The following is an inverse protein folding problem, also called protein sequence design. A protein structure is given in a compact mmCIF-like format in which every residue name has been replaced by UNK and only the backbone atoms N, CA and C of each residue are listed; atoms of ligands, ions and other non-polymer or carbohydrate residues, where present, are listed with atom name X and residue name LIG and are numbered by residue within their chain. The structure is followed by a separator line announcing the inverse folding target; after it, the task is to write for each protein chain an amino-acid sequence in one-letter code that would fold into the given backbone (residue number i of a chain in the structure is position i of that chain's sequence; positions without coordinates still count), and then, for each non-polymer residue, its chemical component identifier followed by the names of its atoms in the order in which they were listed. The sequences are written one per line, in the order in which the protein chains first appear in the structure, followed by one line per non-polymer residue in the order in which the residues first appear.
data_IF_893109644539
#
_entry.id   IF_893109644539
#
_cell.length_a   1.000
_cell.length_b   1.000
_cell.length_c   1.000
_cell.angle_alpha   90.00
_cell.angle_beta   90.00
_cell.angle_gamma   90.00
#
_symmetry.space_group_name_H-M   'P 1'
#
loop_
_entity.id
_entity.type
_entity.pdbx_description
1 polymer ?
#
# COMPACT_ATOMS: atom_id res chain seq x y z
N UNK A 1 -41.86 -47.80 9.26
CA UNK A 1 -41.76 -47.31 11.10
C UNK A 1 -40.15 -47.68 11.28
N UNK A 2 -39.15 -46.57 12.10
CA UNK A 2 -38.31 -46.49 12.14
C UNK A 2 -36.88 -46.07 11.32
N UNK A 3 -36.63 -44.65 10.91
CA UNK A 3 -35.44 -43.74 11.11
C UNK A 3 -33.97 -44.36 11.71
N UNK A 4 -33.01 -44.34 10.94
CA UNK A 4 -31.64 -44.71 10.98
C UNK A 4 -30.68 -43.34 10.61
N UNK A 5 -31.38 -42.12 11.09
CA UNK A 5 -29.83 -41.40 11.66
C UNK A 5 -28.54 -41.31 10.38
N UNK A 6 -29.15 -40.37 9.25
CA UNK A 6 -27.50 -40.39 8.64
C UNK A 6 -26.50 -38.97 9.28
N UNK A 7 -26.71 -39.40 10.86
CA UNK A 7 -25.72 -38.32 11.07
C UNK A 7 -24.39 -38.84 11.55
N UNK A 8 -23.33 -38.87 9.99
CA UNK A 8 -22.21 -38.98 9.64
C UNK A 8 -21.35 -37.38 10.35
N UNK A 9 -21.71 -37.69 11.40
CA UNK A 9 -20.97 -36.44 12.26
C UNK A 9 -19.33 -36.26 12.40
N UNK A 10 -18.80 -35.47 11.57
CA UNK A 10 -17.72 -35.04 11.46
C UNK A 10 -16.21 -35.45 12.37
N UNK A 11 -15.37 -36.48 11.69
CA UNK A 11 -13.91 -36.78 12.59
C UNK A 11 -13.28 -36.00 13.50
N UNK A 12 -13.32 -34.68 13.77
CA UNK A 12 -12.96 -33.65 14.42
C UNK A 12 -13.47 -33.08 15.63
N UNK A 13 -14.27 -33.92 16.48
CA UNK A 13 -15.17 -33.20 17.38
C UNK A 13 -14.52 -34.24 18.26
N UNK A 14 -13.91 -35.61 18.87
CA UNK A 14 -13.51 -36.52 19.47
C UNK A 14 -11.94 -36.31 19.50
N UNK A 15 -10.82 -35.51 19.18
CA UNK A 15 -9.78 -35.61 19.28
C UNK A 15 -9.40 -35.09 20.70
N UNK A 16 -9.09 -35.81 21.95
CA UNK A 16 -9.14 -35.64 23.04
C UNK A 16 -7.97 -34.90 23.37
N UNK A 17 -8.34 -34.19 24.13
CA UNK A 17 -6.98 -32.39 24.63
C UNK A 17 -6.32 -32.84 24.56
N UNK A 18 -5.65 -34.55 25.20
CA UNK A 18 -4.23 -34.99 25.29
C UNK A 18 -3.63 -34.84 23.82
N UNK A 19 -4.63 -35.40 23.04
CA UNK A 19 -3.59 -35.89 21.46
C UNK A 19 -3.56 -34.63 21.00
N UNK A 20 -4.50 -33.39 20.75
CA UNK A 20 -4.89 -31.95 20.44
C UNK A 20 -2.98 -31.70 20.96
N UNK A 21 -3.04 -31.78 22.22
CA UNK A 21 -1.29 -31.15 22.99
C UNK A 21 -0.62 -31.67 22.37
N UNK A 22 -0.22 -33.43 22.31
CA UNK A 22 0.50 -34.15 21.36
C UNK A 22 1.17 -33.72 19.69
N UNK A 23 0.03 -33.23 19.27
CA UNK A 23 0.23 -32.90 17.88
C UNK A 23 0.56 -31.11 17.78
N UNK A 24 -0.04 -30.98 18.64
CA UNK A 24 0.91 -29.07 18.89
C UNK A 24 2.48 -29.64 18.96
N UNK A 25 2.66 -30.31 20.16
CA UNK A 25 4.10 -30.44 20.35
C UNK A 25 4.89 -30.83 19.22
N UNK A 26 4.59 -31.73 18.30
CA UNK A 26 5.24 -32.63 17.16
C UNK A 26 5.18 -31.10 15.87
N UNK A 27 4.38 -30.44 16.13
CA UNK A 27 4.24 -29.36 14.62
C UNK A 27 5.58 -28.69 15.05
N UNK A 28 6.60 -27.85 13.97
CA UNK A 28 7.39 -27.30 14.05
C UNK A 28 6.86 -25.74 14.72
N UNK A 29 7.50 -25.12 15.70
CA UNK A 29 6.62 -23.93 15.77
C UNK A 29 5.96 -23.09 14.86
N UNK A 30 4.68 -22.61 14.08
CA UNK A 30 4.53 -21.79 12.85
C UNK A 30 5.58 -20.67 13.16
N UNK A 31 6.60 -20.17 12.96
CA UNK A 31 7.57 -19.00 12.63
C UNK A 31 6.37 -17.92 12.43
N UNK A 32 5.59 -17.11 13.16
CA UNK A 32 5.20 -16.26 12.51
C UNK A 32 6.11 -15.34 11.74
N UNK A 33 6.28 -15.66 10.42
CA UNK A 33 6.67 -15.23 9.20
C UNK A 33 6.28 -13.81 9.43
N UNK A 34 6.78 -12.94 10.18
CA UNK A 34 6.47 -11.57 10.32
C UNK A 34 6.42 -11.17 8.52
N UNK A 35 5.31 -10.57 8.45
CA UNK A 35 4.89 -10.51 6.91
C UNK A 35 5.67 -9.41 6.32
N UNK A 36 6.48 -8.53 7.11
CA UNK A 36 7.59 -7.26 6.76
C UNK A 36 8.71 -7.69 6.80
N UNK A 37 8.93 -9.16 6.93
CA UNK A 37 10.18 -9.98 6.82
C UNK A 37 10.24 -10.24 4.85
N UNK A 38 8.87 -10.96 5.13
CA UNK A 38 9.00 -11.92 3.57
C UNK A 38 8.71 -10.58 2.54
N UNK A 39 7.82 -9.40 3.00
CA UNK A 39 7.66 -8.06 1.99
C UNK A 39 8.78 -7.40 1.47
N UNK A 40 9.82 -7.39 2.25
CA UNK A 40 11.32 -6.75 2.05
C UNK A 40 11.86 -7.49 0.70
N UNK A 41 12.64 -9.22 0.89
CA UNK A 41 12.60 -9.95 -0.04
C UNK A 41 11.95 -9.44 -1.45
N UNK A 42 10.30 -9.73 -1.29
CA UNK A 42 9.61 -9.34 -2.13
C UNK A 42 9.66 -8.38 -3.18
N UNK A 43 10.17 -7.40 -2.46
CA UNK A 43 10.42 -6.32 -3.04
C UNK A 43 11.71 -5.77 -3.47
N UNK A 44 12.61 -6.52 -3.04
CA UNK A 44 13.74 -6.65 -3.75
C UNK A 44 13.85 -7.16 -4.75
N UNK A 45 13.03 -8.43 -5.08
CA UNK A 45 12.79 -9.44 -5.95
C UNK A 45 12.35 -8.49 -7.49
N UNK A 46 10.98 -7.76 -7.04
CA UNK A 46 10.69 -6.48 -8.24
C UNK A 46 12.07 -5.84 -8.86
N UNK A 47 12.40 -6.23 -10.57
CA UNK A 47 13.24 -5.37 -10.80
C UNK A 47 12.82 -3.91 -11.04
N UNK A 48 13.46 -2.87 -10.29
CA UNK A 48 13.20 -1.44 -9.79
C UNK A 48 14.02 -1.36 -11.54
N UNK A 49 12.86 0.22 -12.14
CA UNK A 49 13.85 0.65 -13.20
C UNK A 49 15.40 1.15 -12.53
N UNK A 50 15.99 1.70 -13.19
CA UNK A 50 17.11 1.79 -13.34
C UNK A 50 17.02 3.57 -12.91
N UNK A 51 17.58 3.64 -11.52
CA UNK A 51 17.32 5.14 -11.20
C UNK A 51 18.09 6.60 -11.99
N UNK A 52 18.57 6.28 -12.68
CA UNK A 52 19.03 7.18 -14.10
C UNK A 52 17.97 7.72 -14.73
N UNK A 53 16.89 6.31 -15.29
CA UNK A 53 15.70 6.78 -16.08
C UNK A 53 14.85 7.46 -15.10
N UNK A 54 14.52 7.08 -14.17
CA UNK A 54 13.38 7.48 -13.24
C UNK A 54 13.75 9.01 -12.63
N UNK A 55 15.00 9.38 -12.64
CA UNK A 55 15.63 10.65 -11.99
C UNK A 55 15.69 11.44 -13.16
N UNK A 56 15.73 11.30 -14.31
CA UNK A 56 15.43 12.63 -15.69
C UNK A 56 13.46 12.57 -16.00
N UNK A 57 12.89 11.73 -15.15
CA UNK A 57 11.21 12.02 -15.90
C UNK A 57 11.01 13.14 -14.34
N UNK A 58 11.72 12.59 -13.34
CA UNK A 58 11.45 13.71 -11.76
C UNK A 58 11.45 14.72 -12.31
N UNK A 59 12.89 15.20 -12.83
CA UNK A 59 13.48 16.54 -12.93
C UNK A 59 12.55 17.35 -14.44
N UNK A 60 12.28 16.49 -15.26
CA UNK A 60 11.35 17.12 -15.73
C UNK A 60 9.75 17.49 -15.52
N UNK A 61 9.33 16.48 -14.28
CA UNK A 61 8.35 17.01 -13.41
C UNK A 61 8.13 18.30 -12.38
N UNK A 62 9.62 18.48 -11.84
CA UNK A 62 10.18 19.19 -11.06
C UNK A 62 10.19 20.50 -11.94
N UNK A 63 10.86 20.57 -13.50
CA UNK A 63 10.95 21.55 -14.00
C UNK A 63 9.14 22.09 -14.52
N UNK A 64 8.57 20.97 -14.59
CA UNK A 64 7.33 21.60 -15.07
C UNK A 64 6.04 22.39 -14.06
N UNK A 65 6.32 21.81 -13.36
CA UNK A 65 6.41 22.69 -11.83
C UNK A 65 6.27 23.88 -11.72
N UNK A 66 8.11 24.07 -11.50
CA UNK A 66 8.37 25.58 -11.10
C UNK A 66 7.89 26.67 -12.71
N UNK A 67 7.74 25.99 -13.62
CA UNK A 67 7.71 26.58 -14.88
C UNK A 67 5.80 27.20 -14.35
N UNK A 68 5.07 26.17 -14.47
CA UNK A 68 3.72 26.64 -13.88
C UNK A 68 3.60 27.47 -12.56
N UNK A 69 4.69 27.03 -11.71
CA UNK A 69 4.03 28.17 -10.54
C UNK A 69 4.75 29.84 -10.96
N UNK A 70 6.00 30.07 -11.61
CA UNK A 70 6.17 30.77 -12.56
C UNK A 70 4.89 31.80 -13.06
N UNK A 71 4.44 31.00 -13.70
CA UNK A 71 3.28 31.47 -14.79
C UNK A 71 1.91 32.07 -14.02
N UNK A 72 1.65 31.37 -13.32
CA UNK A 72 0.67 31.38 -12.61
C UNK A 72 0.95 32.47 -11.56
N UNK A 73 1.91 32.85 -11.10
CA UNK A 73 2.44 34.33 -10.14
C UNK A 73 2.20 35.44 -11.16
N UNK A 74 2.72 35.04 -12.47
CA UNK A 74 3.37 36.54 -12.63
C UNK A 74 1.33 36.69 -13.69
N UNK A 75 1.03 35.39 -13.68
CA UNK A 75 -0.86 36.09 -14.18
C UNK A 75 -1.92 36.24 -12.80
N UNK A 76 -1.45 35.89 -11.54
CA UNK A 76 -2.02 36.91 -10.46
C UNK A 76 -1.24 37.87 -9.99
N UNK A 77 -0.02 38.67 -10.40
CA UNK A 77 0.48 40.21 -10.43
C UNK A 77 -0.31 40.92 -11.32
N UNK A 78 -0.32 40.17 -12.71
CA UNK A 78 -0.80 40.66 -13.78
C UNK A 78 -2.28 41.29 -13.42
N UNK A 79 -3.25 40.46 -12.82
CA UNK A 79 -4.32 41.08 -12.22
C UNK A 79 -4.64 41.68 -11.47
N UNK A 80 -3.98 41.35 -10.36
CA UNK A 80 -3.54 42.34 -9.38
C UNK A 80 -3.36 44.13 -9.36
N UNK A 81 -2.16 43.59 -10.75
CA UNK A 81 -1.98 45.10 -11.33
C UNK A 81 -3.04 45.70 -12.34
N UNK A 82 -3.90 44.74 -12.81
CA UNK A 82 -4.87 45.36 -13.92
C UNK A 82 -5.89 45.75 -12.92
N UNK A 83 -6.24 45.32 -11.60
CA UNK A 83 -7.34 45.58 -10.23
C UNK A 83 -6.83 46.78 -10.10
N UNK A 84 -5.57 47.28 -9.84
CA UNK A 84 -4.84 48.92 -9.45
C UNK A 84 -4.94 49.45 -9.78
N UNK A 85 -4.71 49.49 -11.32
CA UNK A 85 -4.75 50.33 -11.99
C UNK A 85 -6.16 50.62 -12.92
N UNK A 86 -7.24 49.85 -12.66
CA UNK A 86 -8.59 50.15 -13.06
C UNK A 86 -9.34 50.42 -11.89
N UNK A 87 -8.74 50.05 -10.46
CA UNK A 87 -9.54 50.40 -9.35
C UNK A 87 -9.02 51.56 -9.21
N UNK A 88 -9.72 53.31 -9.30
CA UNK A 88 -9.08 54.34 -8.93
C UNK A 88 -9.01 54.00 -7.41
N UNK A 89 -7.59 54.38 -7.40
CA UNK A 89 -6.75 55.54 -6.43
C UNK A 89 -7.54 55.97 -5.58
N UNK A 90 -8.54 55.23 -4.20
CA UNK A 90 -8.55 56.11 -3.21
C UNK A 90 -7.28 57.04 -2.24
#
# INVERSE_FOLDING_TARGET
MNQRNDNKIEPFQNLSFAESQALKEKLPPVTKERPFRSFRKDIKRIIWPKAKKAWKWYAFTLLFLVVFAVLFFLITVFFTNIWNSLGIKL
#
